data_IF_690295599591
#
_entry.id   IF_690295599591
#
_cell.length_a   1.000
_cell.length_b   1.000
_cell.length_c   1.000
_cell.angle_alpha   90.00
_cell.angle_beta   90.00
_cell.angle_gamma   90.00
#
_symmetry.space_group_name_H-M   'P 1'
#
loop_
_entity.id
_entity.type
_entity.pdbx_description
1 polymer ?
#
# COMPACT_ATOMS: atom_id res chain seq x y z
N UNK A 1 -6.30 53.15 -66.85
CA UNK A 1 -7.14 52.75 -66.54
C UNK A 1 -7.52 51.80 -65.87
N UNK A 2 -7.91 50.92 -64.57
CA UNK A 2 -8.44 49.79 -63.88
C UNK A 2 -7.97 48.67 -63.82
N UNK A 3 -7.40 48.68 -63.22
CA UNK A 3 -6.85 46.58 -62.69
C UNK A 3 -8.26 46.37 -61.91
N UNK A 4 -8.40 44.82 -62.61
CA UNK A 4 -9.22 44.28 -61.26
C UNK A 4 -8.43 42.98 -61.40
N UNK A 5 -8.22 42.83 -60.50
CA UNK A 5 -7.28 41.49 -60.07
C UNK A 5 -8.34 40.53 -59.11
N UNK A 6 -8.61 38.89 -59.16
CA UNK A 6 -9.61 38.34 -58.54
C UNK A 6 -8.32 37.38 -57.74
N UNK A 7 -8.92 38.12 -56.18
CA UNK A 7 -7.96 36.91 -55.81
C UNK A 7 -8.78 36.57 -54.79
N UNK A 8 -8.82 35.01 -54.90
CA UNK A 8 -9.65 33.65 -53.90
C UNK A 8 -8.87 34.26 -52.76
N UNK A 9 -9.08 34.14 -51.61
CA UNK A 9 -9.02 33.55 -49.85
C UNK A 9 -10.03 32.72 -49.59
N UNK A 10 -8.84 31.53 -49.58
CA UNK A 10 -9.22 30.65 -48.42
C UNK A 10 -9.66 30.42 -46.99
N UNK A 11 -10.72 31.54 -46.28
CA UNK A 11 -10.40 30.74 -44.98
C UNK A 11 -10.43 29.50 -44.28
N UNK A 12 -9.43 29.90 -43.93
CA UNK A 12 -8.83 28.26 -42.94
C UNK A 12 -9.41 28.87 -41.87
N UNK A 13 -10.57 28.48 -41.27
CA UNK A 13 -11.01 28.60 -39.54
C UNK A 13 -10.29 27.46 -39.09
N UNK A 14 -9.21 28.13 -38.04
CA UNK A 14 -8.40 27.74 -36.94
C UNK A 14 -9.47 27.08 -36.00
N UNK A 15 -9.98 25.80 -35.68
CA UNK A 15 -10.13 24.77 -34.58
C UNK A 15 -9.14 25.53 -33.67
N UNK A 16 -9.75 26.03 -32.74
CA UNK A 16 -9.40 25.95 -31.63
C UNK A 16 -9.15 24.60 -30.64
N UNK A 17 -7.85 24.44 -29.56
CA UNK A 17 -7.85 22.58 -29.54
C UNK A 17 -8.73 22.46 -28.13
N UNK A 18 -9.58 21.12 -29.01
CA UNK A 18 -10.37 20.40 -27.89
C UNK A 18 -9.68 19.50 -26.46
N UNK A 19 -8.18 19.90 -26.04
CA UNK A 19 -7.41 19.37 -25.26
C UNK A 19 -7.80 20.12 -23.54
N UNK A 20 -8.44 21.06 -23.56
CA UNK A 20 -8.20 21.92 -22.88
C UNK A 20 -9.37 21.69 -21.54
N UNK A 21 -10.35 20.97 -22.20
CA UNK A 21 -11.84 20.59 -21.60
C UNK A 21 -11.44 19.01 -21.43
N UNK A 22 -11.39 18.42 -21.74
CA UNK A 22 -11.17 16.86 -21.65
C UNK A 22 -10.04 16.81 -19.96
N UNK A 23 -9.10 17.62 -19.68
CA UNK A 23 -8.03 17.86 -18.83
C UNK A 23 -9.20 18.35 -17.61
N UNK A 24 -9.55 19.04 -16.86
CA UNK A 24 -10.46 19.61 -16.60
C UNK A 24 -11.58 18.98 -15.81
N UNK A 25 -11.97 17.89 -16.59
CA UNK A 25 -13.30 17.01 -16.40
C UNK A 25 -12.70 15.39 -15.66
N UNK A 26 -11.44 15.22 -16.01
CA UNK A 26 -10.62 14.12 -15.16
C UNK A 26 -9.94 14.49 -14.16
N UNK A 27 -9.83 16.16 -13.62
CA UNK A 27 -9.25 16.50 -12.04
C UNK A 27 -10.45 16.48 -11.37
N UNK A 28 -11.68 16.60 -11.50
CA UNK A 28 -13.34 17.16 -11.44
C UNK A 28 -13.32 15.72 -10.49
N UNK A 29 -13.29 14.80 -11.83
CA UNK A 29 -14.02 13.22 -11.36
C UNK A 29 -12.87 12.61 -10.11
N UNK A 30 -11.59 12.39 -10.06
CA UNK A 30 -10.65 11.93 -9.38
C UNK A 30 -10.83 12.61 -7.29
N UNK A 31 -11.16 14.18 -7.85
CA UNK A 31 -11.42 14.93 -6.40
C UNK A 31 -12.68 14.56 -6.20
N UNK A 32 -13.79 14.40 -6.89
CA UNK A 32 -15.21 13.72 -6.27
C UNK A 32 -14.90 12.46 -5.73
N UNK A 33 -14.48 11.44 -6.18
CA UNK A 33 -14.31 10.51 -6.10
C UNK A 33 -13.10 10.53 -4.23
N UNK A 34 -11.87 11.49 -4.21
CA UNK A 34 -11.32 11.23 -2.87
C UNK A 34 -12.30 11.61 -1.59
N UNK A 35 -12.75 13.07 -2.00
CA UNK A 35 -14.09 13.62 -1.30
C UNK A 35 -15.01 12.53 -0.65
N UNK A 36 -15.18 11.38 -1.34
CA UNK A 36 -16.22 10.37 -1.06
C UNK A 36 -14.99 9.88 0.01
N UNK A 37 -13.83 9.56 -0.08
CA UNK A 37 -13.01 8.86 0.81
C UNK A 37 -12.65 9.40 1.64
N UNK A 38 -12.96 10.87 1.90
CA UNK A 38 -12.43 12.11 3.42
C UNK A 38 -13.15 11.03 4.39
N UNK A 39 -14.34 10.46 4.30
CA UNK A 39 -15.07 10.12 5.75
C UNK A 39 -14.26 8.55 5.95
N UNK A 40 -14.05 7.73 4.96
CA UNK A 40 -12.68 6.68 5.18
C UNK A 40 -11.57 7.01 6.21
N UNK A 41 -10.86 8.16 5.22
CA UNK A 41 -9.41 8.40 5.98
C UNK A 41 -9.45 9.69 7.25
N UNK A 42 -11.20 10.14 7.65
CA UNK A 42 -11.11 10.59 9.37
C UNK A 42 -10.79 9.81 10.23
N UNK A 43 -10.81 8.44 10.28
CA UNK A 43 -10.47 7.56 11.09
C UNK A 43 -8.35 7.41 11.37
N UNK A 44 -8.48 6.81 10.04
CA UNK A 44 -6.98 7.03 9.72
C UNK A 44 -6.46 7.68 10.29
N UNK A 45 -6.41 9.45 9.78
CA UNK A 45 -5.56 10.50 10.11
C UNK A 45 -5.86 10.74 11.46
N UNK A 46 -6.73 10.55 13.13
CA UNK A 46 -6.98 10.65 14.09
C UNK A 46 -6.19 9.39 14.52
N UNK A 47 -5.74 8.34 13.93
CA UNK A 47 -5.38 6.84 14.47
C UNK A 47 -3.86 6.97 14.21
N UNK A 48 -3.37 7.99 13.01
CA UNK A 48 -1.74 8.56 13.08
C UNK A 48 -1.55 9.55 13.55
N UNK A 49 -0.53 9.82 14.34
CA UNK A 49 0.47 10.47 14.81
C UNK A 49 0.80 11.44 13.87
N UNK A 50 1.08 11.25 13.36
CA UNK A 50 1.83 12.38 12.00
C UNK A 50 1.06 11.73 10.72
N UNK A 51 1.27 13.66 9.50
CA UNK A 51 0.89 13.36 8.66
C UNK A 51 2.07 12.87 7.66
N UNK A 52 2.04 12.18 6.50
CA UNK A 52 3.15 11.83 5.58
C UNK A 52 3.82 13.54 5.43
N UNK A 53 5.19 13.40 4.98
CA UNK A 53 5.84 15.07 5.03
C UNK A 53 5.36 15.32 3.79
N UNK A 54 5.85 16.36 3.47
CA UNK A 54 5.39 16.97 2.21
C UNK A 54 6.74 16.96 0.95
N UNK A 55 7.62 16.60 2.00
CA UNK A 55 9.06 16.58 1.41
C UNK A 55 9.16 15.16 0.74
N UNK A 56 8.26 14.12 1.39
CA UNK A 56 8.13 12.57 0.94
C UNK A 56 7.35 12.67 -0.15
N UNK A 57 5.79 13.21 -0.60
CA UNK A 57 5.20 13.41 -1.30
C UNK A 57 6.09 13.79 -2.49
N UNK A 58 7.02 15.36 -2.96
CA UNK A 58 7.34 16.19 -3.48
C UNK A 58 8.73 14.89 -4.15
N UNK A 59 9.31 14.29 -3.60
CA UNK A 59 10.08 13.30 -3.85
C UNK A 59 9.44 12.20 -4.59
N UNK A 60 8.00 11.43 -3.70
CA UNK A 60 7.75 10.24 -4.43
C UNK A 60 7.03 10.44 -5.94
N UNK A 61 6.67 11.62 -6.36
CA UNK A 61 5.80 12.59 -7.57
C UNK A 61 6.94 12.36 -8.42
N UNK A 62 8.39 12.82 -8.75
CA UNK A 62 9.40 12.60 -9.38
C UNK A 62 9.06 11.65 -10.43
N UNK A 63 9.26 11.32 -11.41
CA UNK A 63 9.36 10.32 -12.49
C UNK A 63 10.64 9.34 -11.97
N UNK A 64 11.77 10.06 -11.52
CA UNK A 64 12.65 8.98 -11.43
C UNK A 64 12.52 7.98 -10.03
N UNK A 65 11.73 8.79 -9.52
CA UNK A 65 11.72 8.24 -7.96
C UNK A 65 9.87 6.80 -8.18
N UNK A 66 9.28 7.77 -8.70
CA UNK A 66 7.90 6.75 -8.94
C UNK A 66 8.07 5.32 -9.07
N UNK A 67 9.40 4.79 -9.80
CA UNK A 67 9.80 3.61 -10.13
C UNK A 67 10.11 3.02 -8.56
N UNK A 68 10.79 3.20 -7.79
CA UNK A 68 11.52 3.08 -6.61
C UNK A 68 10.30 2.44 -5.56
N UNK A 69 8.75 3.71 -5.91
CA UNK A 69 8.14 3.67 -4.81
C UNK A 69 7.33 2.34 -5.46
N UNK A 70 6.72 2.52 -6.43
CA UNK A 70 6.18 1.12 -7.38
C UNK A 70 6.60 0.02 -7.26
N UNK A 71 7.86 -0.40 -7.23
CA UNK A 71 8.59 -1.78 -6.94
C UNK A 71 8.93 -1.74 -5.54
N UNK A 72 9.08 -1.24 -4.36
CA UNK A 72 8.81 -1.08 -2.74
C UNK A 72 7.28 -1.43 -2.56
N UNK A 73 6.48 -0.54 -3.20
CA UNK A 73 4.71 -0.91 -2.86
C UNK A 73 4.35 -2.58 -3.48
N UNK A 74 4.80 -2.92 -4.66
CA UNK A 74 5.09 -4.46 -5.00
C UNK A 74 5.08 -5.72 -3.94
N UNK A 75 6.30 -4.85 -3.26
CA UNK A 75 7.09 -5.87 -1.88
C UNK A 75 6.49 -6.11 -1.17
N UNK A 76 6.15 -4.31 -0.61
CA UNK A 76 5.07 -4.79 0.55
C UNK A 76 3.79 -5.12 0.96
N UNK A 77 2.84 -5.69 -0.62
CA UNK A 77 2.12 -6.48 -0.85
C UNK A 77 2.09 -8.08 -0.39
N UNK A 78 3.54 -8.23 -1.32
CA UNK A 78 3.40 -9.55 -1.08
C UNK A 78 4.31 -9.91 1.17
N UNK A 79 4.88 -8.64 1.10
CA UNK A 79 5.49 -8.86 2.59
C UNK A 79 4.18 -8.80 3.63
N UNK A 80 3.03 -8.17 3.30
CA UNK A 80 1.83 -7.93 3.98
C UNK A 80 0.93 -9.78 3.93
N UNK A 81 0.92 -9.62 2.76
CA UNK A 81 0.07 -11.30 2.81
C UNK A 81 1.24 -12.62 3.76
N UNK A 82 2.58 -11.97 3.49
CA UNK A 82 3.89 -13.39 4.15
C UNK A 82 3.27 -12.66 5.95
N UNK A 83 3.20 -11.50 6.22
CA UNK A 83 2.85 -11.10 7.72
C UNK A 83 2.07 -11.99 8.15
N UNK A 84 0.95 -11.86 7.59
CA UNK A 84 -0.36 -12.79 7.98
C UNK A 84 -0.35 -14.10 8.07
N UNK A 85 -0.07 -14.84 7.14
CA UNK A 85 0.48 -15.74 6.94
C UNK A 85 1.38 -16.53 8.07
N UNK A 86 2.31 -15.83 8.54
CA UNK A 86 2.95 -16.19 9.93
C UNK A 86 2.34 -16.08 11.39
N UNK A 87 1.26 -14.75 10.85
CA UNK A 87 0.26 -14.83 12.41
C UNK A 87 -0.46 -16.13 12.34
N UNK A 88 -1.15 -16.54 11.34
CA UNK A 88 -1.89 -17.67 10.98
C UNK A 88 -1.20 -19.20 11.73
N UNK A 89 -0.08 -19.12 10.80
CA UNK A 89 0.47 -20.52 11.22
C UNK A 89 0.83 -20.39 12.68
N UNK A 90 1.92 -19.14 12.96
CA UNK A 90 1.96 -19.48 14.37
C UNK A 90 1.02 -19.53 15.78
N UNK A 91 -0.02 -18.91 15.57
CA UNK A 91 -1.09 -19.31 16.54
C UNK A 91 -2.40 -19.22 16.26
N UNK A 92 -2.98 -20.06 15.16
CA UNK A 92 -4.40 -20.53 14.87
C UNK A 92 -4.41 -21.51 14.12
N UNK A 93 -3.38 -22.00 13.27
CA UNK A 93 -3.75 -23.33 12.53
C UNK A 93 -2.64 -24.75 12.78
N UNK A 94 -3.02 -26.14 11.91
CA UNK A 94 -1.99 -26.76 12.07
C UNK A 94 -1.11 -26.96 11.32
N UNK A 95 -0.50 -28.20 11.77
CA UNK A 95 0.87 -28.67 10.75
C UNK A 95 0.42 -28.66 9.06
N UNK A 96 -1.11 -29.21 8.80
CA UNK A 96 -1.21 -29.43 7.30
C UNK A 96 -1.54 -28.02 6.74
N UNK A 97 -2.57 -27.01 7.65
CA UNK A 97 -3.09 -25.72 6.76
C UNK A 97 -1.53 -24.70 7.01
N UNK A 98 -0.86 -25.16 7.76
CA UNK A 98 0.48 -24.38 7.50
C UNK A 98 1.44 -24.70 6.27
N UNK A 99 1.66 -26.11 5.94
CA UNK A 99 1.77 -26.06 4.99
C UNK A 99 1.23 -25.83 3.41
N UNK A 100 0.06 -25.94 3.64
CA UNK A 100 -1.15 -25.21 2.67
C UNK A 100 -0.72 -23.86 2.61
N UNK A 101 -0.89 -22.98 3.71
CA UNK A 101 -0.12 -21.47 3.56
C UNK A 101 0.68 -20.86 2.75
N UNK A 102 2.27 -21.89 2.71
CA UNK A 102 3.39 -21.48 2.67
C UNK A 102 3.06 -21.98 0.78
N UNK A 103 2.33 -23.57 0.34
CA UNK A 103 2.44 -23.51 -1.11
C UNK A 103 1.48 -22.75 -1.87
N UNK A 104 1.10 -22.47 -0.61
CA UNK A 104 0.37 -20.61 -1.81
C UNK A 104 0.86 -19.65 -2.33
N UNK A 105 1.77 -19.11 -0.83
CA UNK A 105 2.50 -17.45 -1.49
C UNK A 105 3.89 -18.28 -1.77
N UNK A 106 3.92 -19.50 -1.99
CA UNK A 106 5.65 -19.92 -2.83
C UNK A 106 5.84 -19.63 -4.20
N UNK A 107 4.53 -19.08 -4.64
CA UNK A 107 4.71 -18.69 -7.04
C UNK A 107 4.89 -17.72 -6.56
N UNK A 108 4.60 -16.46 -5.59
CA UNK A 108 4.64 -14.89 -5.51
C UNK A 108 6.22 -14.79 -4.78
N UNK A 109 6.44 -15.69 -4.07
CA UNK A 109 7.95 -15.42 -3.75
C UNK A 109 9.30 -15.94 -4.60
N UNK A 110 9.09 -17.52 -5.22
CA UNK A 110 9.63 -17.32 -6.33
C UNK A 110 9.75 -16.26 -7.29
N UNK A 111 8.58 -15.73 -7.68
CA UNK A 111 8.82 -14.73 -8.63
C UNK A 111 9.83 -13.37 -8.58
N UNK A 112 8.82 -13.19 -7.03
CA UNK A 112 9.82 -11.58 -6.25
C UNK A 112 11.24 -11.89 -5.96
N UNK A 113 11.80 -12.59 -5.27
CA UNK A 113 12.71 -13.31 -4.55
C UNK A 113 13.82 -14.36 -5.39
N UNK A 114 13.55 -14.56 -6.09
CA UNK A 114 14.26 -15.85 -7.28
C UNK A 114 14.19 -15.61 -8.58
N UNK A 115 13.52 -14.56 -9.00
CA UNK A 115 13.22 -14.19 -10.26
C UNK A 115 12.63 -15.54 -11.52
N UNK A 116 12.00 -16.03 -10.57
CA UNK A 116 11.28 -17.61 -11.43
C UNK A 116 10.31 -17.82 -11.63
N UNK A 117 9.43 -18.01 -12.28
CA UNK A 117 8.10 -17.93 -13.26
C UNK A 117 7.75 -16.81 -14.24
N UNK A 118 6.48 -16.73 -14.38
CA UNK A 118 5.49 -16.02 -15.29
C UNK A 118 4.65 -14.89 -14.47
N UNK A 119 4.95 -13.82 -14.30
CA UNK A 119 4.41 -12.87 -13.57
C UNK A 119 2.41 -12.71 -13.71
N UNK A 120 2.50 -13.12 -15.25
CA UNK A 120 1.16 -12.99 -15.96
C UNK A 120 0.14 -14.60 -15.60
N UNK A 121 0.47 -15.40 -14.97
CA UNK A 121 -0.16 -16.31 -14.24
C UNK A 121 -0.19 -16.34 -13.07
N UNK A 122 0.19 -15.75 -12.12
CA UNK A 122 0.22 -15.55 -10.52
C UNK A 122 -1.57 -15.55 -10.60
N UNK A 123 -1.95 -14.43 -10.90
CA UNK A 123 -3.63 -14.14 -10.81
C UNK A 123 -3.83 -15.43 -10.68
N UNK A 124 -3.61 -17.07 -10.88
CA UNK A 124 -4.39 -18.52 -11.14
C UNK A 124 -3.74 -19.02 -10.24
N UNK A 125 -3.39 -18.53 -9.08
CA UNK A 125 -2.65 -18.88 -8.00
C UNK A 125 -2.78 -18.17 -6.83
N UNK A 126 -3.99 -17.12 -7.00
CA UNK A 126 -4.46 -16.45 -6.14
C UNK A 126 -5.99 -16.74 -5.82
N UNK A 127 -6.04 -18.32 -5.67
CA UNK A 127 -7.30 -19.15 -4.66
C UNK A 127 -6.33 -20.02 -3.65
N UNK A 128 -6.87 -20.16 -2.69
CA UNK A 128 -6.44 -20.95 -1.20
C UNK A 128 -8.03 -22.19 -1.46
N UNK A 129 -7.55 -23.05 -2.32
CA UNK A 129 -8.78 -23.65 -2.39
C UNK A 129 -9.24 -25.24 -1.24
N UNK A 130 -8.01 -24.67 -0.09
CA UNK A 130 -8.23 -25.55 0.93
C UNK A 130 -8.81 -25.34 2.67
N UNK A 131 -9.53 -25.66 3.32
CA UNK A 131 -9.96 -25.14 4.53
C UNK A 131 -9.19 -25.30 5.24
N UNK A 132 -9.03 -24.05 5.94
CA UNK A 132 -7.57 -23.92 7.33
C UNK A 132 -8.46 -24.40 8.28
N UNK A 133 -8.11 -25.40 9.18
CA UNK A 133 -8.18 -26.28 10.45
C UNK A 133 -7.51 -25.43 11.69
N UNK A 134 -8.18 -24.82 12.30
CA UNK A 134 -7.96 -24.40 13.63
C UNK A 134 -7.01 -25.10 14.73
N UNK A 135 -6.37 -24.56 14.89
CA UNK A 135 -5.44 -25.75 16.04
C UNK A 135 -6.20 -25.49 17.29
N UNK A 136 -6.56 -26.28 18.19
CA UNK A 136 -7.20 -26.39 19.31
C UNK A 136 -8.03 -24.76 19.63
N UNK A 137 -8.90 -25.01 20.85
CA UNK A 137 -10.00 -24.18 20.42
C UNK A 137 -9.75 -22.72 21.67
N UNK A 138 -8.75 -21.63 21.45
CA UNK A 138 -8.84 -20.79 21.80
C UNK A 138 -10.13 -19.38 20.70
N UNK A 139 -10.03 -18.56 21.75
CA UNK A 139 -11.46 -18.43 21.28
C UNK A 139 -11.24 -17.19 20.21
N UNK A 140 -9.98 -16.66 19.89
CA UNK A 140 -9.75 -15.84 18.87
C UNK A 140 -9.31 -16.74 17.48
N UNK A 141 -9.06 -18.00 17.53
CA UNK A 141 -8.35 -18.59 16.54
C UNK A 141 -9.04 -18.45 15.18
N UNK A 142 -10.56 -18.70 15.22
CA UNK A 142 -11.26 -18.56 14.16
C UNK A 142 -11.59 -17.11 13.27
N UNK A 143 -11.90 -16.50 14.32
CA UNK A 143 -12.03 -14.76 13.69
C UNK A 143 -10.08 -14.00 13.15
N UNK A 144 -9.22 -14.93 13.72
CA UNK A 144 -7.30 -14.52 13.36
C UNK A 144 -7.38 -15.22 11.71
N UNK A 145 -8.14 -16.50 11.56
CA UNK A 145 -7.99 -17.12 10.55
C UNK A 145 -9.04 -16.66 9.03
N UNK A 146 -9.93 -15.78 9.96
CA UNK A 146 -10.44 -15.85 8.42
C UNK A 146 -10.41 -14.03 7.84
N UNK A 147 -10.23 -13.27 9.04
CA UNK A 147 -9.38 -12.01 9.09
C UNK A 147 -8.17 -12.09 8.13
N UNK A 148 -7.29 -13.32 8.43
CA UNK A 148 -5.86 -13.30 7.85
C UNK A 148 -5.88 -13.47 6.58
N UNK A 149 -6.65 -14.88 6.62
CA UNK A 149 -7.07 -15.08 5.18
C UNK A 149 -7.38 -14.70 3.72
N UNK A 150 -8.49 -13.36 4.50
CA UNK A 150 -9.17 -12.62 3.81
C UNK A 150 -7.96 -11.37 2.98
N UNK A 151 -7.30 -10.74 4.15
CA UNK A 151 -6.42 -10.03 3.90
C UNK A 151 -4.97 -11.04 3.11
N UNK A 152 -4.78 -11.77 2.86
CA UNK A 152 -3.62 -12.55 2.38
C UNK A 152 -4.69 -12.76 0.38
N UNK A 153 -5.48 -12.71 0.61
CA UNK A 153 -6.00 -12.98 -1.03
C UNK A 153 -6.38 -11.38 -1.42
N UNK A 154 -6.53 -10.79 -0.63
CA UNK A 154 -6.16 -9.21 -1.13
C UNK A 154 -4.89 -8.82 -1.37
N UNK A 155 -4.42 -8.95 -0.67
CA UNK A 155 -2.82 -8.23 -0.76
C UNK A 155 -2.01 -9.23 -1.90
N UNK A 156 -2.32 -10.14 -2.08
CA UNK A 156 -2.14 -11.22 -2.99
C UNK A 156 -3.00 -10.64 -4.48
N UNK A 157 -3.69 -10.38 -4.31
CA UNK A 157 -4.65 -9.69 -5.44
C UNK A 157 -4.35 -8.03 -5.91
N UNK A 158 -3.93 -7.20 -4.90
CA UNK A 158 -2.77 -6.13 -5.13
C UNK A 158 -1.38 -5.94 -5.57
N UNK A 159 -0.81 -6.99 -5.40
CA UNK A 159 -0.22 -6.88 -6.22
C UNK A 159 0.47 -7.75 -7.22
N UNK A 160 -0.70 -8.41 -7.75
CA UNK A 160 -1.15 -8.79 -9.46
C UNK A 160 -1.28 -7.29 -9.69
N UNK A 161 -1.96 -6.28 -9.37
CA UNK A 161 -2.23 -5.25 -10.25
C UNK A 161 -1.08 -4.47 -10.17
N UNK A 162 -0.37 -4.36 -9.08
CA UNK A 162 1.02 -3.29 -9.11
C UNK A 162 1.50 -3.87 -10.17
N UNK A 163 1.53 -5.49 -10.48
CA UNK A 163 2.46 -6.16 -11.53
C UNK A 163 1.82 -5.80 -12.76
N UNK A 164 0.55 -5.30 -13.25
CA UNK A 164 0.50 -5.17 -14.33
C UNK A 164 0.17 -3.60 -14.85
N UNK A 165 0.63 -2.72 -13.82
CA UNK A 165 0.61 -1.34 -13.73
C UNK A 165 2.47 -0.95 -13.67
N UNK A 166 3.04 -1.94 -13.38
CA UNK A 166 4.76 -1.74 -13.90
C UNK A 166 4.82 -1.96 -14.96
N UNK A 167 4.05 -3.06 -15.79
CA UNK A 167 4.27 -3.43 -17.22
C UNK A 167 3.68 -2.36 -18.30
N UNK A 168 2.85 -2.13 -17.69
CA UNK A 168 1.92 -1.00 -18.65
C UNK A 168 2.75 0.39 -18.30
N UNK A 169 3.68 0.79 -17.72
CA UNK A 169 4.65 1.93 -17.67
C UNK A 169 5.80 1.47 -18.08
N UNK A 170 6.11 0.08 -18.50
CA UNK A 170 7.47 -0.09 -19.45
C UNK A 170 8.62 -0.50 -17.98
N UNK A 171 8.46 -0.53 -17.16
CA UNK A 171 9.12 -0.22 -15.77
C UNK A 171 9.46 -1.97 -15.92
N UNK A 172 11.19 -2.22 -15.72
CA UNK A 172 11.53 -3.43 -15.26
C UNK A 172 11.68 -3.78 -13.76
N UNK A 173 10.97 -4.88 -13.58
CA UNK A 173 11.18 -5.39 -12.17
C UNK A 173 12.40 -5.64 -11.86
N UNK A 174 13.36 -4.59 -10.64
CA UNK A 174 14.80 -5.25 -10.01
C UNK A 174 14.18 -5.33 -8.80
N UNK A 175 15.35 -5.87 -8.22
CA UNK A 175 15.25 -6.75 -6.44
C UNK A 175 15.34 -4.91 -6.08
N UNK A 176 14.40 -4.92 -5.21
CA UNK A 176 14.67 -3.98 -3.92
C UNK A 176 14.56 -4.44 -2.44
N UNK A 177 15.40 -3.38 -1.98
CA UNK A 177 15.74 -4.33 -0.64
C UNK A 177 14.56 -3.16 0.37
N UNK A 178 13.83 -4.06 1.43
CA UNK A 178 12.96 -3.70 2.25
C UNK A 178 13.51 -1.80 3.00
N UNK A 179 12.40 -1.15 3.49
CA UNK A 179 13.10 -0.07 4.40
C UNK A 179 13.18 -0.50 5.49
N UNK A 180 13.47 0.22 6.42
CA UNK A 180 13.98 0.59 7.49
C UNK A 180 12.30 0.40 8.51
N UNK A 181 11.18 0.70 8.02
CA UNK A 181 9.91 1.31 8.57
C UNK A 181 9.22 -0.15 9.58
N UNK A 182 8.95 -1.10 9.09
CA UNK A 182 8.40 -2.45 9.64
C UNK A 182 9.17 -3.32 10.44
N UNK A 183 11.02 -3.07 10.05
CA UNK A 183 11.90 -3.43 10.82
C UNK A 183 11.86 -2.83 12.40
N UNK A 184 12.06 -1.43 11.63
CA UNK A 184 11.88 -0.16 13.11
C UNK A 184 10.59 -0.09 14.03
N UNK A 185 9.56 -0.66 13.93
CA UNK A 185 7.97 -0.81 14.36
C UNK A 185 8.63 -2.46 15.36
N UNK A 186 8.65 -3.41 14.41
CA UNK A 186 8.79 -4.79 15.32
C UNK A 186 9.95 -4.97 16.27
N UNK A 187 10.97 -4.17 15.83
CA UNK A 187 12.12 -3.93 17.50
C UNK A 187 11.44 -3.31 18.34
N UNK A 188 10.46 -3.14 18.84
CA UNK A 188 9.79 -2.78 19.93
C UNK A 188 8.94 -4.01 20.53
N UNK A 189 8.87 -4.63 19.51
CA UNK A 189 7.55 -5.71 20.19
C UNK A 189 8.03 -6.61 21.53
N UNK A 190 7.65 -7.09 22.01
CA UNK A 190 7.96 -7.83 23.44
C UNK A 190 8.07 -9.51 22.83
N UNK A 191 8.86 -9.89 23.88
CA UNK A 191 9.29 -11.48 23.34
C UNK A 191 8.64 -12.20 24.80
N UNK A 192 7.69 -12.13 25.55
CA UNK A 192 6.64 -12.77 26.03
C UNK A 192 5.60 -12.82 25.27
N UNK A 193 4.58 -14.00 25.40
CA UNK A 193 3.15 -13.99 24.80
C UNK A 193 2.27 -13.81 26.15
N UNK A 194 1.15 -13.34 26.05
CA UNK A 194 0.24 -12.59 24.41
C UNK A 194 1.00 -10.81 24.07
N UNK A 195 1.64 -10.54 25.01
CA UNK A 195 2.13 -9.12 24.76
C UNK A 195 2.89 -8.96 22.82
N UNK A 196 3.35 -10.25 22.78
CA UNK A 196 4.08 -10.16 21.60
C UNK A 196 3.33 -10.10 20.42
N UNK A 197 2.22 -10.74 20.55
CA UNK A 197 0.97 -10.96 19.56
C UNK A 197 0.30 -9.97 19.53
N UNK A 198 0.11 -8.99 20.31
CA UNK A 198 -0.55 -8.12 20.46
C UNK A 198 -0.01 -6.93 19.73
N UNK A 199 1.10 -6.73 20.32
CA UNK A 199 2.31 -5.75 19.71
C UNK A 199 2.10 -5.87 18.21
N UNK A 200 2.68 -6.94 17.83
CA UNK A 200 2.65 -7.25 16.47
C UNK A 200 1.41 -6.63 15.47
N UNK A 201 -0.07 -6.98 15.96
CA UNK A 201 -0.69 -7.14 15.48
C UNK A 201 -1.23 -5.31 15.27
N UNK A 202 -0.54 -4.88 16.81
CA UNK A 202 -0.66 -2.79 16.88
C UNK A 202 0.39 -2.70 15.72
N UNK A 203 1.22 -3.16 15.10
CA UNK A 203 1.98 -2.60 14.10
C UNK A 203 1.49 -2.68 12.66
N UNK A 204 0.72 -3.82 12.63
CA UNK A 204 0.49 -4.80 11.84
C UNK A 204 -1.09 -3.00 11.35
N UNK A 205 -1.53 -3.15 12.28
CA UNK A 205 -2.81 -1.77 11.94
C UNK A 205 -1.66 -0.52 11.56
N UNK A 206 -0.77 -0.02 12.22
CA UNK A 206 0.02 0.86 11.88
C UNK A 206 0.59 1.20 10.35
N UNK A 207 0.89 -0.21 9.79
CA UNK A 207 1.24 -0.72 8.45
C UNK A 207 0.37 0.02 7.70
N UNK A 208 -0.45 -0.45 7.70
CA UNK A 208 -2.25 -0.54 6.69
C UNK A 208 -2.37 1.01 6.55
N UNK A 209 -2.56 1.49 7.91
CA UNK A 209 -3.21 2.41 7.85
C UNK A 209 -2.26 3.91 7.48
N UNK A 210 -0.81 3.71 7.48
CA UNK A 210 0.24 4.40 7.04
C UNK A 210 0.09 4.36 5.57
N UNK A 211 -0.23 2.70 5.08
CA UNK A 211 -0.14 2.73 3.53
C UNK A 211 -1.01 3.34 2.81
N UNK A 212 -2.75 3.03 3.42
CA UNK A 212 -3.89 4.19 2.69
C UNK A 212 -3.51 5.60 2.73
N UNK A 213 -2.82 6.17 3.87
CA UNK A 213 -2.53 7.52 3.68
C UNK A 213 -1.71 8.52 2.54
N UNK A 214 -0.80 7.18 2.40
CA UNK A 214 0.19 7.75 1.35
C UNK A 214 -0.55 7.27 -0.03
N UNK A 215 -1.42 6.28 0.01
CA UNK A 215 -1.98 6.21 -1.20
C UNK A 215 -3.31 7.53 -1.69
N UNK A 216 -3.76 7.64 -0.63
CA UNK A 216 -4.50 9.07 -0.70
C UNK A 216 -3.69 10.11 -1.29
N UNK A 217 -2.78 10.28 -0.53
CA UNK A 217 -2.02 11.87 -0.80
C UNK A 217 -1.07 11.37 -1.98
N UNK A 218 -0.68 10.31 -2.34
CA UNK A 218 -0.49 10.34 -3.91
C UNK A 218 -1.12 9.87 -4.76
N UNK A 219 -2.57 9.79 -4.53
CA UNK A 219 -3.41 9.79 -5.86
C UNK A 219 -3.73 10.88 -7.32
N UNK A 220 -3.79 11.57 -6.43
CA UNK A 220 -4.05 13.25 -6.81
C UNK A 220 -2.86 13.72 -8.22
N UNK A 221 -1.51 13.11 -7.55
CA UNK A 221 -0.62 13.86 -8.24
C UNK A 221 0.66 12.47 -9.04
N UNK A 222 -0.22 11.40 -9.67
CA UNK A 222 0.30 10.40 -10.45
C UNK A 222 -0.72 10.51 -11.54
N UNK A 223 -0.63 9.50 -12.53
CA UNK A 223 -1.32 9.02 -14.05
C UNK A 223 -2.20 8.79 -13.77
N UNK A 224 -3.71 8.88 -14.15
CA UNK A 224 -5.00 8.61 -13.93
C UNK A 224 -4.99 7.28 -13.57
N UNK A 225 -4.24 6.41 -14.46
CA UNK A 225 -4.57 4.49 -14.08
C UNK A 225 -3.83 4.47 -13.43
N UNK A 226 -2.72 5.24 -12.32
CA UNK A 226 -2.08 4.80 -11.13
C UNK A 226 -3.19 5.44 -10.08
N UNK A 227 -3.50 6.60 -10.35
CA UNK A 227 -4.49 7.02 -8.82
C UNK A 227 -5.73 6.45 -9.02
N UNK A 228 -5.93 6.09 -9.76
CA UNK A 228 -7.69 5.53 -9.32
C UNK A 228 -7.31 4.02 -9.16
N UNK A 229 -5.95 3.55 -9.35
CA UNK A 229 -5.61 2.27 -8.65
C UNK A 229 -5.64 2.38 -6.85
N UNK A 230 -4.44 3.15 -6.55
CA UNK A 230 -4.58 3.97 -5.47
C UNK A 230 -5.47 4.38 -4.37
N UNK A 231 -6.76 4.73 -5.30
CA UNK A 231 -7.95 5.64 -4.58
C UNK A 231 -8.82 3.88 -4.08
N UNK A 232 -8.41 2.95 -5.30
CA UNK A 232 -9.38 1.57 -5.06
C UNK A 232 -8.67 0.63 -4.17
N UNK A 233 -7.71 1.06 -3.93
CA UNK A 233 -7.01 -0.07 -2.64
C UNK A 233 -7.77 0.79 -1.00
N UNK A 234 -7.93 2.07 -1.25
CA UNK A 234 -8.57 2.67 0.31
C UNK A 234 -9.22 2.35 1.14
N UNK A 235 -10.34 1.32 0.61
CA UNK A 235 -11.61 0.43 1.16
C UNK A 235 -10.99 -0.25 1.57
N UNK A 236 -9.77 -1.64 0.99
CA UNK A 236 -9.53 -2.73 1.82
C UNK A 236 -8.01 -2.32 2.79
N UNK A 237 -7.33 -1.39 2.57
CA UNK A 237 -6.49 -0.67 3.35
C UNK A 237 -7.40 -0.14 4.70
N UNK A 238 -7.94 0.25 4.78
CA UNK A 238 -8.75 1.17 5.96
C UNK A 238 -9.76 -0.37 7.01
N UNK A 239 -10.44 -1.28 5.81
CA UNK A 239 -10.64 -2.37 6.94
C UNK A 239 -9.58 -3.52 7.51
N UNK A 240 -8.34 -3.19 6.67
CA UNK A 240 -7.30 -4.33 7.20
C UNK A 240 -6.46 -3.46 8.50
N UNK A 241 -6.48 -1.96 8.63
CA UNK A 241 -6.25 -1.56 9.88
C UNK A 241 -6.80 -1.98 10.84
N UNK A 242 -8.59 -1.82 10.82
CA UNK A 242 -9.26 -1.97 11.91
C UNK A 242 -9.43 -3.30 12.29
N UNK A 243 -9.37 -4.53 11.46
CA UNK A 243 -9.22 -5.97 11.46
C UNK A 243 -8.24 -6.18 12.36
N UNK A 244 -6.55 -5.69 12.12
CA UNK A 244 -5.72 -5.83 13.12
C UNK A 244 -6.05 -5.07 14.74
N UNK A 245 -6.64 -4.13 14.44
CA UNK A 245 -6.51 -3.67 15.95
C UNK A 245 -8.02 -4.28 16.56
N UNK A 246 -8.85 -5.11 16.12
CA UNK A 246 -10.29 -5.85 16.56
C UNK A 246 -9.59 -7.20 17.13
N UNK A 247 -7.95 -7.70 16.49
CA UNK A 247 -8.17 -8.53 16.54
C UNK A 247 -7.05 -8.44 17.77
N UNK A 248 -6.49 -7.49 18.32
CA UNK A 248 -5.75 -7.35 19.29
C UNK A 248 -6.34 -6.97 20.15
N UNK A 249 -7.44 -6.09 20.19
CA UNK A 249 -8.61 -5.85 21.49
C UNK A 249 -9.01 -7.21 21.70
N UNK A 250 -9.35 -8.02 20.96
CA UNK A 250 -10.04 -9.04 21.43
C UNK A 250 -9.02 -10.51 21.97
N UNK A 251 -7.58 -10.39 21.36
CA UNK A 251 -6.40 -11.47 22.27
C UNK A 251 -6.15 -10.40 23.70
N UNK A 252 -5.81 -9.33 24.20
CA UNK A 252 -5.71 -8.46 25.26
C UNK A 252 -7.01 -8.51 26.09
N UNK A 253 -8.13 -9.01 25.60
CA UNK A 253 -8.93 -8.60 26.37
C UNK A 253 -9.66 -7.79 27.54
N UNK A 254 -8.86 -6.43 26.94
CA UNK A 254 -8.98 -5.37 27.90
C UNK A 254 -8.11 -3.71 27.11
N UNK A 255 -8.52 -2.58 27.12
CA UNK A 255 -7.91 -1.42 26.35
C UNK A 255 -6.62 -1.55 26.25
N UNK A 256 -6.76 -1.22 25.06
CA UNK A 256 -4.70 -1.27 24.26
C UNK A 256 -4.31 -0.35 23.91
N UNK A 257 -5.12 1.43 24.53
CA UNK A 257 -4.69 2.61 24.26
C UNK A 257 -3.72 3.12 24.06
N UNK A 258 -3.11 2.28 25.11
CA UNK A 258 -1.70 2.80 26.01
C UNK A 258 -0.53 2.15 25.15
N UNK A 259 -0.78 0.98 24.41
CA UNK A 259 0.10 0.17 23.31
C UNK A 259 -0.05 0.88 22.08
N UNK A 260 -1.14 1.23 21.38
CA UNK A 260 -1.19 1.77 20.38
C UNK A 260 -0.74 3.34 20.22
N UNK A 261 -1.03 3.86 21.45
CA UNK A 261 -0.23 5.74 21.55
C UNK A 261 1.37 5.25 21.54
N UNK A 262 1.68 4.24 21.99
CA UNK A 262 2.99 3.93 22.33
C UNK A 262 3.97 3.97 20.86
N UNK A 263 3.14 2.59 20.31
CA UNK A 263 3.40 2.50 19.05
C UNK A 263 3.32 3.38 17.39
N UNK A 264 2.41 4.36 17.90
CA UNK A 264 2.44 5.57 17.09
C UNK A 264 3.53 6.93 17.17
N UNK A 265 4.00 6.09 18.21
CA UNK A 265 5.14 7.99 18.25
C UNK A 265 6.65 7.34 17.97
N UNK A 266 7.15 5.48 17.76
CA UNK A 266 7.47 5.02 17.38
C UNK A 266 7.63 5.15 15.85
N UNK A 267 6.29 5.06 15.23
CA UNK A 267 5.81 4.73 13.92
C UNK A 267 6.09 6.67 13.19
N UNK A 268 5.34 7.19 13.80
CA UNK A 268 5.68 9.18 13.25
C UNK A 268 6.91 9.60 13.60
N UNK A 269 8.36 8.88 14.28
CA UNK A 269 9.72 9.14 14.31
C UNK A 269 10.18 8.35 13.09
N UNK A 270 9.89 7.12 12.77
CA UNK A 270 9.83 6.12 11.53
C UNK A 270 9.55 7.34 10.35
N UNK A 271 8.24 7.67 10.04
CA UNK A 271 8.00 8.43 9.56
C UNK A 271 8.60 10.30 9.19
N UNK A 272 9.06 11.38 10.39
CA UNK A 272 9.13 12.30 10.44
C UNK A 272 10.57 12.67 10.09
N UNK A 273 11.17 11.25 10.76
CA UNK A 273 13.15 11.68 10.53
C UNK A 273 13.38 11.27 9.18
N UNK A 274 14.77 11.79 8.88
CA UNK A 274 15.43 11.47 7.56
C UNK A 274 15.58 10.52 7.34
N UNK A 275 16.12 10.08 6.03
CA UNK A 275 16.42 8.75 5.75
C UNK A 275 16.68 8.35 4.32
N UNK A 276 17.59 7.91 4.18
CA UNK A 276 18.55 7.74 3.14
C UNK A 276 18.26 6.99 2.03
N UNK A 277 17.44 6.10 2.30
CA UNK A 277 16.76 5.15 1.25
C UNK A 277 15.35 5.41 1.31
N UNK A 278 15.26 5.99 0.09
CA UNK A 278 13.46 6.58 -0.62
C UNK A 278 12.88 5.16 -0.78
N UNK A 279 11.54 5.00 -0.29
CA UNK A 279 10.94 3.53 -0.23
C UNK A 279 9.39 4.53 -0.08
N UNK A 280 8.59 3.29 -0.30
CA UNK A 280 7.12 3.66 0.23
C UNK A 280 6.93 4.12 1.39
N UNK A 281 7.62 3.55 2.37
CA UNK A 281 7.18 3.88 3.91
C UNK A 281 8.29 4.64 4.10
N UNK A 282 9.54 5.03 3.58
CA UNK A 282 10.60 5.91 4.57
C UNK A 282 10.28 6.75 4.84
N UNK A 283 10.86 7.22 5.74
CA UNK A 283 11.36 8.63 6.66
C UNK A 283 11.60 9.96 5.61
N UNK A 284 11.78 10.92 5.91
CA UNK A 284 11.80 11.82 4.93
C UNK A 284 13.26 12.01 4.10
N UNK A 285 12.61 12.23 2.91
CA UNK A 285 13.98 11.68 1.94
C UNK A 285 15.26 12.69 2.29
N UNK A 286 16.50 12.01 2.80
CA UNK A 286 17.76 13.06 2.82
C UNK A 286 17.78 14.62 2.13
N UNK A 287 17.72 13.83 0.64
CA UNK A 287 17.75 14.38 -0.51
C UNK A 287 17.06 15.98 -0.16
N UNK A 288 15.51 15.94 0.31
CA UNK A 288 15.27 16.71 0.41
C UNK A 288 15.46 17.89 1.95
N UNK A 289 16.48 17.45 2.52
CA UNK A 289 17.34 18.31 3.28
C UNK A 289 18.52 19.25 3.22
N UNK A 290 18.75 18.65 1.74
CA UNK A 290 19.99 19.07 1.43
C UNK A 290 20.18 20.55 0.23
N UNK A 291 18.61 20.53 -0.63
CA UNK A 291 18.03 21.11 -1.71
C UNK A 291 17.48 22.61 -0.66
N UNK A 292 17.08 22.75 0.44
CA UNK A 292 17.25 23.86 1.67
C UNK A 292 17.94 24.87 1.38
N UNK A 293 19.33 24.06 1.86
CA UNK A 293 20.54 24.76 2.07
C UNK A 293 21.40 25.79 1.16
N UNK A 294 20.29 25.42 0.37
CA UNK A 294 21.63 26.28 -1.01
C UNK A 294 20.63 28.42 -1.35
#
# INVERSE_FOLDING_TARGET
MLCSGICVAHKVQLRQPLASKFKHNTFLLLNTMLEKYQELLAPIQCFLQCETPQAWLDEAIKPENLKTVLLDHLVCELKAAQSAMLLIRKYAVDPQSTQDLLNWLKPFEDFTYRKQGDWRVLAEHNKLNKSMIPRGDKPYSQALIEKMVLLIKEELHHFYQVLEIIDEMGFEYDYISSSRYAKGMLSHTKNHEPDAFIDKLICGAYIEARSCERFAKLAPHVSQRLGEFYVSLLRSEARHYQDYLTLAEEIAGGDISEKVAYFGKIEAELIASPDEDFKFHSGVPASALTSVAV
#
